data_IF_832375234144
#
_entry.id   IF_832375234144
#
_cell.length_a   1.000
_cell.length_b   1.000
_cell.length_c   1.000
_cell.angle_alpha   90.00
_cell.angle_beta   90.00
_cell.angle_gamma   90.00
#
_symmetry.space_group_name_H-M   'P 1'
#
loop_
_entity.id
_entity.type
_entity.pdbx_description
1 polymer ?
#
# COMPACT_ATOMS: atom_id res chain seq x y z
N UNK A 1 -9.99 -15.39 -34.65
CA UNK A 1 -10.89 -15.33 -33.48
C UNK A 1 -10.30 -13.83 -33.29
N UNK A 2 -10.99 -12.83 -33.31
CA UNK A 2 -10.85 -11.51 -32.61
C UNK A 2 -10.46 -11.42 -31.40
N UNK A 3 -9.63 -11.22 -30.66
CA UNK A 3 -9.59 -11.36 -29.00
C UNK A 3 -10.24 -10.19 -28.58
N UNK A 4 -11.03 -10.78 -27.80
CA UNK A 4 -12.13 -9.89 -26.76
C UNK A 4 -11.07 -8.95 -25.67
N UNK A 5 -11.12 -7.73 -25.76
CA UNK A 5 -10.79 -6.92 -25.04
C UNK A 5 -11.64 -6.53 -23.51
N UNK A 6 -11.67 -6.68 -22.59
CA UNK A 6 -12.36 -6.36 -21.49
C UNK A 6 -12.19 -4.78 -21.30
N UNK A 7 -12.96 -4.10 -20.46
CA UNK A 7 -12.98 -2.90 -20.13
C UNK A 7 -12.80 -2.84 -18.27
N UNK A 8 -11.45 -2.21 -17.68
CA UNK A 8 -11.28 -2.24 -16.57
C UNK A 8 -11.86 -1.19 -15.92
N UNK A 9 -12.40 -1.53 -15.04
CA UNK A 9 -13.25 -0.44 -14.14
C UNK A 9 -12.45 -0.78 -12.58
N UNK A 10 -12.17 0.01 -11.56
CA UNK A 10 -12.04 0.22 -10.13
C UNK A 10 -12.80 1.11 -9.04
N UNK A 11 -13.61 0.07 -8.23
CA UNK A 11 -14.45 0.91 -6.95
C UNK A 11 -13.68 0.63 -6.15
N UNK A 12 -13.97 1.87 -5.03
CA UNK A 12 -13.29 1.62 -3.52
C UNK A 12 -14.95 1.56 -2.88
N UNK A 13 -14.88 0.64 -2.05
CA UNK A 13 -15.81 0.30 -1.00
C UNK A 13 -14.93 0.89 0.54
N UNK A 14 -15.52 2.48 0.83
CA UNK A 14 -14.85 2.74 2.23
C UNK A 14 -15.23 2.00 3.03
N UNK A 15 -14.62 2.10 4.55
CA UNK A 15 -14.91 1.48 5.39
C UNK A 15 -16.18 1.41 6.56
N UNK A 16 -16.69 0.36 6.47
CA UNK A 16 -17.75 0.32 7.05
C UNK A 16 -17.87 1.27 9.08
N UNK A 17 -18.53 2.40 9.18
CA UNK A 17 -18.28 2.78 10.63
C UNK A 17 -18.62 1.88 11.70
N UNK A 18 -19.31 0.60 11.34
CA UNK A 18 -19.77 0.03 12.25
C UNK A 18 -19.18 -1.17 12.35
N UNK A 19 -18.42 -1.37 11.55
CA UNK A 19 -17.51 -2.89 11.89
C UNK A 19 -15.73 -2.13 11.47
N UNK A 20 -15.32 -1.88 12.71
CA UNK A 20 -13.89 -1.19 12.95
C UNK A 20 -12.54 -2.40 12.89
N UNK A 21 -13.05 -3.46 11.83
CA UNK A 21 -12.01 -4.19 11.16
C UNK A 21 -11.88 -4.64 9.97
N UNK A 22 -12.90 -3.81 8.91
CA UNK A 22 -12.88 -3.80 7.65
C UNK A 22 -11.95 -2.34 7.40
N UNK A 23 -11.16 -1.84 6.41
CA UNK A 23 -10.60 -1.66 5.73
C UNK A 23 -11.42 -0.93 4.31
N UNK A 24 -10.86 0.33 4.39
CA UNK A 24 -10.88 0.36 2.84
C UNK A 24 -10.96 -0.97 1.48
N UNK A 25 -11.97 -1.02 0.72
CA UNK A 25 -11.47 -2.45 0.03
C UNK A 25 -11.54 -1.85 -1.68
N UNK A 26 -10.76 -2.13 -2.56
CA UNK A 26 -10.30 -2.01 -4.04
C UNK A 26 -11.08 -2.75 -4.64
N UNK A 27 -12.03 -3.10 -5.70
CA UNK A 27 -13.21 -3.61 -6.43
C UNK A 27 -12.70 -3.84 -7.64
N UNK A 28 -12.06 -4.68 -8.29
CA UNK A 28 -11.63 -4.61 -9.14
C UNK A 28 -13.16 -4.68 -10.54
N UNK A 29 -13.62 -4.07 -11.36
CA UNK A 29 -14.76 -4.55 -12.13
C UNK A 29 -14.28 -4.85 -14.27
N UNK A 30 -15.00 -5.72 -14.60
CA UNK A 30 -14.48 -6.27 -15.50
C UNK A 30 -15.92 -5.76 -16.23
N UNK A 31 -16.33 -5.26 -17.16
CA UNK A 31 -17.38 -4.82 -17.84
C UNK A 31 -18.17 -4.03 -17.36
N UNK A 32 -18.19 -3.51 -16.07
CA UNK A 32 -18.93 -2.94 -14.96
C UNK A 32 -19.24 -4.16 -14.67
N UNK A 33 -18.90 -5.19 -14.01
CA UNK A 33 -19.27 -6.38 -12.88
C UNK A 33 -18.50 -6.61 -11.88
N UNK A 34 -18.62 -6.31 -10.74
CA UNK A 34 -17.56 -6.64 -10.11
C UNK A 34 -16.63 -8.05 -9.80
N UNK A 35 -15.84 -8.20 -10.48
CA UNK A 35 -14.96 -9.39 -10.37
C UNK A 35 -14.56 -10.24 -8.96
N UNK A 36 -14.73 -9.69 -8.29
CA UNK A 36 -14.70 -10.47 -6.58
C UNK A 36 -16.31 -10.89 -5.94
N UNK A 37 -16.60 -10.30 -6.16
CA UNK A 37 -18.46 -10.48 -5.67
C UNK A 37 -18.69 -11.64 -6.76
N UNK A 38 -18.75 -10.90 -7.87
CA UNK A 38 -19.44 -12.62 -8.66
C UNK A 38 -18.97 -13.74 -8.28
N UNK A 39 -17.60 -13.81 -8.48
CA UNK A 39 -16.95 -15.31 -8.36
C UNK A 39 -16.51 -15.58 -7.09
N UNK A 40 -16.41 -14.70 -6.50
CA UNK A 40 -15.67 -15.11 -4.67
C UNK A 40 -16.77 -14.18 -3.90
N UNK A 41 -16.55 -14.92 -3.17
CA UNK A 41 -17.47 -14.04 -1.77
C UNK A 41 -16.02 -13.77 -0.51
N UNK A 42 -15.17 -13.52 -0.96
CA UNK A 42 -13.86 -12.66 -0.55
C UNK A 42 -13.76 -11.76 -0.25
N UNK A 43 -12.93 -10.72 0.84
CA UNK A 43 -12.77 -9.01 0.74
C UNK A 43 -11.27 -8.85 -0.27
N UNK A 44 -11.32 -8.17 -1.11
CA UNK A 44 -9.90 -7.99 -2.18
C UNK A 44 -9.08 -6.96 -0.84
N UNK A 45 -7.67 -6.53 -1.74
CA UNK A 45 -6.82 -5.92 -0.67
C UNK A 45 -7.49 -4.17 -0.34
N UNK A 46 -6.96 -3.79 0.65
CA UNK A 46 -6.40 -2.34 1.04
C UNK A 46 -6.75 -1.27 0.01
N UNK A 47 -7.51 -0.68 -0.12
CA UNK A 47 -7.18 0.05 -1.49
C UNK A 47 -6.11 1.13 -1.15
N UNK A 48 -5.60 1.45 -0.03
CA UNK A 48 -4.36 2.34 0.18
C UNK A 48 -3.00 1.54 -0.48
N UNK A 49 -2.60 0.30 -0.18
CA UNK A 49 -2.08 -0.43 -0.61
C UNK A 49 -2.53 -0.51 -1.61
N UNK A 50 -3.43 -0.85 -2.56
CA UNK A 50 -3.63 -1.59 -4.02
C UNK A 50 -3.62 -0.23 -5.04
N UNK A 51 -4.10 0.99 -4.55
CA UNK A 51 -3.86 2.22 -5.26
C UNK A 51 -2.48 3.24 -5.34
N UNK A 52 -1.58 2.43 -4.55
CA UNK A 52 -0.37 3.24 -4.36
C UNK A 52 0.38 3.11 -5.92
N UNK A 53 1.09 4.45 -6.08
CA UNK A 53 2.03 4.25 -7.54
C UNK A 53 2.61 2.80 -8.09
N UNK A 54 3.23 1.57 -6.94
CA UNK A 54 3.57 0.57 -7.19
C UNK A 54 2.86 0.14 -7.12
N UNK A 55 1.59 -0.12 -6.09
CA UNK A 55 0.38 -0.76 -5.85
C UNK A 55 0.39 -2.50 -6.54
N UNK A 56 -0.51 -3.43 -7.02
CA UNK A 56 -0.58 -4.58 -7.33
C UNK A 56 -1.61 -3.97 -8.47
N UNK A 57 -2.23 -2.71 -9.13
CA UNK A 57 -2.55 -2.71 -10.16
C UNK A 57 -1.80 -2.15 -11.38
N UNK A 58 -0.54 -1.68 -10.75
CA UNK A 58 0.78 -1.07 -11.62
C UNK A 58 1.46 -2.09 -12.29
N UNK A 59 0.95 -2.27 -13.70
CA UNK A 59 1.17 -3.59 -14.69
C UNK A 59 1.82 -2.77 -15.65
N UNK A 60 3.71 -3.08 -14.61
CA UNK A 60 4.80 -2.44 -15.83
C UNK A 60 5.19 -3.83 -17.05
N UNK A 61 6.48 -3.15 -17.37
CA UNK A 61 7.00 -4.42 -18.36
C UNK A 61 7.66 -5.49 -17.34
N UNK A 62 7.96 -5.54 -16.05
CA UNK A 62 8.26 -6.91 -15.42
C UNK A 62 6.63 -7.35 -14.93
N UNK A 63 6.29 -8.58 -15.42
CA UNK A 63 5.28 -9.01 -14.96
C UNK A 63 4.92 -9.76 -13.37
N UNK A 64 3.80 -9.48 -12.90
CA UNK A 64 4.13 -9.91 -11.41
C UNK A 64 2.46 -10.47 -10.93
N UNK A 65 2.28 -11.05 -9.75
CA UNK A 65 1.95 -12.18 -8.99
C UNK A 65 0.97 -11.58 -8.10
N UNK A 66 -0.34 -11.55 -7.84
CA UNK A 66 -1.10 -10.46 -6.63
C UNK A 66 -2.01 -11.70 -6.26
N UNK A 67 -2.45 -11.95 -5.37
CA UNK A 67 -3.11 -12.43 -4.67
C UNK A 67 -4.03 -11.28 -4.03
N UNK A 68 -5.64 -11.46 -5.30
CA UNK A 68 -6.45 -10.60 -5.40
C UNK A 68 -7.14 -11.24 -4.46
N UNK A 69 -7.89 -12.02 -3.92
CA UNK A 69 -8.97 -12.13 -2.94
C UNK A 69 -8.34 -13.56 -2.08
N UNK A 70 -8.32 -13.40 -1.07
CA UNK A 70 -8.52 -14.32 0.03
C UNK A 70 -9.35 -14.56 0.50
N UNK A 71 -9.94 -16.13 0.38
CA UNK A 71 -11.36 -16.61 1.08
C UNK A 71 -10.83 -17.60 2.75
N UNK A 72 -11.97 -17.23 3.22
CA UNK A 72 -11.74 -17.63 4.78
C UNK A 72 -10.94 -19.37 4.78
N UNK A 73 -10.15 -19.64 5.55
CA UNK A 73 -8.78 -20.25 5.51
C UNK A 73 -9.54 -22.26 5.29
N UNK A 74 -10.71 -21.93 4.81
CA UNK A 74 -10.80 -23.75 4.49
C UNK A 74 -10.88 -23.35 2.71
N UNK A 75 -10.50 -22.17 1.89
CA UNK A 75 -10.76 -22.38 0.79
C UNK A 75 -9.32 -21.33 -0.01
N UNK A 76 -8.71 -21.68 -1.24
CA UNK A 76 -8.24 -21.28 -1.88
C UNK A 76 -7.64 -19.57 -2.34
N UNK A 77 -6.75 -19.06 -2.71
CA UNK A 77 -7.01 -17.29 -2.26
C UNK A 77 -6.84 -17.55 -3.90
N UNK A 78 -7.37 -16.40 -4.95
CA UNK A 78 -7.57 -16.04 -5.95
C UNK A 78 -6.14 -15.29 -6.08
N UNK A 79 -5.24 -16.03 -6.90
CA UNK A 79 -4.03 -15.28 -7.33
C UNK A 79 -4.23 -15.21 -9.08
N UNK A 80 -3.47 -13.96 -9.41
CA UNK A 80 -3.73 -13.60 -10.39
C UNK A 80 -2.07 -12.89 -10.93
N UNK A 81 -1.70 -13.44 -12.02
CA UNK A 81 -0.47 -13.25 -12.27
C UNK A 81 -0.88 -12.10 -13.67
N UNK A 82 -0.32 -10.84 -13.39
CA UNK A 82 -0.36 -9.77 -14.24
C UNK A 82 0.74 -9.34 -15.44
N UNK A 83 0.56 -8.92 -16.37
CA UNK A 83 1.77 -8.45 -17.42
C UNK A 83 1.36 -7.98 -18.29
N UNK A 84 2.13 -7.13 -18.94
CA UNK A 84 2.16 -6.31 -20.42
C UNK A 84 2.61 -6.88 -21.58
N UNK A 85 1.29 -7.11 -22.44
CA UNK A 85 1.55 -7.14 -23.88
C UNK A 85 1.61 -6.62 -24.74
N UNK A 86 2.80 -5.13 -24.80
CA UNK A 86 2.76 -4.52 -26.39
C UNK A 86 1.29 -3.06 -25.73
N UNK A 87 0.41 -2.77 -26.15
CA UNK A 87 -0.72 -2.34 -25.76
C UNK A 87 -1.69 -3.13 -24.92
N UNK A 88 -1.66 -4.12 -24.53
CA UNK A 88 -2.41 -5.20 -23.84
C UNK A 88 -2.47 -5.48 -22.46
N UNK A 89 -2.96 -5.23 -21.35
CA UNK A 89 -2.77 -5.50 -19.98
C UNK A 89 -3.59 -7.29 -20.07
N UNK A 90 -2.64 -8.39 -19.56
CA UNK A 90 -3.35 -9.60 -19.33
C UNK A 90 -3.19 -9.86 -17.79
N UNK A 91 -4.09 -10.56 -17.28
CA UNK A 91 -4.50 -11.01 -15.97
C UNK A 91 -4.66 -12.64 -16.64
N UNK A 92 -3.61 -13.58 -15.94
CA UNK A 92 -3.91 -15.08 -15.88
C UNK A 92 -4.63 -15.26 -14.19
N UNK A 93 -5.76 -15.87 -14.20
CA UNK A 93 -6.20 -16.24 -13.13
C UNK A 93 -5.88 -17.72 -12.64
N UNK A 94 -5.19 -17.51 -11.49
CA UNK A 94 -4.51 -18.65 -10.85
C UNK A 94 -5.54 -19.26 -9.56
N UNK A 95 -6.50 -20.27 -9.95
CA UNK A 95 -6.99 -21.11 -8.59
C UNK A 95 -6.11 -22.25 -7.75
N UNK A 96 -5.77 -21.72 -6.48
CA UNK A 96 -4.59 -22.75 -6.07
C UNK A 96 -4.87 -24.04 -6.06
N UNK A 97 -6.32 -24.63 -5.81
CA UNK A 97 -6.60 -26.09 -6.00
C UNK A 97 -7.70 -26.35 -7.19
N UNK A 98 -7.52 -26.73 -8.71
CA UNK A 98 -7.76 -27.87 -9.25
C UNK A 98 -9.59 -28.14 -9.96
N UNK A 99 -9.98 -26.89 -9.75
CA UNK A 99 -11.34 -27.16 -10.79
C UNK A 99 -11.36 -25.76 -11.86
N UNK A 100 -10.68 -25.55 -13.09
CA UNK A 100 -10.34 -24.80 -13.91
C UNK A 100 -9.82 -25.23 -15.17
N UNK A 101 -10.30 -26.13 -15.74
CA UNK A 101 -9.65 -26.56 -16.88
C UNK A 101 -9.02 -25.56 -18.37
N UNK A 102 -9.80 -24.75 -18.25
CA UNK A 102 -9.61 -23.16 -19.02
C UNK A 102 -9.42 -22.31 -18.53
N UNK A 103 -7.68 -21.57 -17.58
CA UNK A 103 -7.51 -20.78 -17.12
C UNK A 103 -7.96 -19.48 -17.62
N UNK A 104 -8.44 -18.70 -17.06
CA UNK A 104 -9.30 -17.64 -17.90
C UNK A 104 -8.61 -16.24 -18.07
N UNK A 105 -7.87 -16.06 -19.47
CA UNK A 105 -6.77 -14.73 -19.49
C UNK A 105 -7.96 -13.89 -20.11
N UNK A 106 -7.95 -13.03 -19.09
CA UNK A 106 -8.68 -11.27 -19.28
C UNK A 106 -7.45 -10.17 -20.24
N UNK A 107 -7.94 -9.82 -20.91
CA UNK A 107 -7.24 -8.89 -21.95
C UNK A 107 -7.67 -7.46 -21.83
N UNK A 108 -6.69 -6.44 -21.51
CA UNK A 108 -7.55 -5.04 -21.41
C UNK A 108 -6.93 -4.38 -22.64
N UNK A 109 -7.44 -3.27 -22.86
CA UNK A 109 -6.46 -1.84 -23.53
C UNK A 109 -5.74 -1.51 -22.49
N UNK A 110 -4.62 -1.40 -22.91
CA UNK A 110 -3.52 -0.58 -21.61
C UNK A 110 -3.71 0.74 -21.90
N UNK A 111 -4.40 1.18 -22.59
CA UNK A 111 -4.25 2.96 -22.30
C UNK A 111 -5.61 3.12 -21.51
N UNK A 112 -6.48 2.46 -21.82
CA UNK A 112 -7.68 2.34 -20.56
C UNK A 112 -7.05 1.78 -19.54
N UNK A 113 -6.81 0.68 -19.50
CA UNK A 113 -6.50 0.28 -17.74
C UNK A 113 -5.59 1.35 -16.85
N UNK A 114 -4.20 1.49 -17.69
CA UNK A 114 -3.96 2.69 -16.67
C UNK A 114 -4.52 3.73 -16.60
N UNK A 115 -5.37 4.52 -18.17
CA UNK A 115 -5.66 5.88 -17.27
C UNK A 115 -6.87 5.39 -16.01
N UNK A 116 -7.71 4.44 -15.99
CA UNK A 116 -8.35 3.31 -14.75
C UNK A 116 -7.45 3.91 -13.40
N UNK A 117 -6.34 2.87 -13.61
CA UNK A 117 -5.65 2.80 -12.26
C UNK A 117 -5.35 4.24 -12.11
N UNK A 118 -4.90 5.47 -12.98
CA UNK A 118 -4.57 6.65 -12.78
C UNK A 118 -5.76 7.61 -11.73
N UNK A 119 -6.82 7.24 -12.68
CA UNK A 119 -7.91 8.04 -12.00
C UNK A 119 -8.14 7.62 -10.55
N UNK A 120 -8.21 6.11 -10.85
CA UNK A 120 -8.52 5.31 -9.51
C UNK A 120 -7.10 6.03 -8.18
N UNK A 121 -6.30 5.85 -8.80
CA UNK A 121 -5.18 6.61 -7.61
C UNK A 121 -5.46 7.49 -7.29
N UNK A 122 -5.66 8.87 -7.96
CA UNK A 122 -6.05 9.85 -7.71
C UNK A 122 -7.33 10.38 -6.96
N UNK A 123 -8.33 9.38 -6.91
CA UNK A 123 -9.80 9.39 -6.03
C UNK A 123 -9.75 9.05 -4.83
N UNK A 124 -9.42 10.41 -3.93
CA UNK A 124 -9.25 10.63 -2.23
C UNK A 124 -10.73 10.97 -1.54
N UNK A 125 -11.75 10.74 -2.75
CA UNK A 125 -13.26 10.97 -1.83
C UNK A 125 -13.86 10.16 -0.81
N UNK A 126 -12.92 8.41 -0.81
CA UNK A 126 -12.95 7.62 -0.19
C UNK A 126 -12.41 7.41 1.53
N UNK A 127 -11.24 8.52 1.38
CA UNK A 127 -10.47 8.92 2.65
C UNK A 127 -11.04 9.62 3.75
N UNK A 128 -10.75 9.35 4.77
CA UNK A 128 -11.11 10.02 6.22
C UNK A 128 -10.02 11.19 6.68
N UNK A 129 -9.98 12.27 7.32
CA UNK A 129 -9.09 13.33 7.41
C UNK A 129 -7.72 12.55 7.55
N UNK A 130 -7.91 11.47 8.38
CA UNK A 130 -6.54 11.44 8.97
C UNK A 130 -5.80 9.98 7.83
N UNK A 131 -6.53 9.43 7.15
CA UNK A 131 -5.84 9.02 5.90
C UNK A 131 -4.91 9.74 4.96
N UNK A 132 -5.85 11.26 4.81
CA UNK A 132 -5.58 12.25 4.02
C UNK A 132 -3.86 12.43 4.14
N UNK A 133 -3.91 12.85 5.29
CA UNK A 133 -2.56 13.25 6.36
C UNK A 133 -1.44 12.38 6.34
N UNK A 134 -2.28 10.84 6.28
CA UNK A 134 -1.07 9.70 6.59
C UNK A 134 -0.75 9.43 5.25
N UNK A 135 -1.40 9.65 4.13
CA UNK A 135 -1.01 9.52 2.41
C UNK A 135 -0.20 10.52 2.50
N UNK A 136 -0.56 11.99 2.28
CA UNK A 136 0.35 12.73 1.80
C UNK A 136 1.56 13.16 2.36
N UNK A 137 1.27 12.78 3.85
CA UNK A 137 2.57 13.20 4.48
C UNK A 137 3.53 11.90 4.33
N UNK A 138 3.22 10.41 4.03
CA UNK A 138 4.25 9.45 3.23
C UNK A 138 4.68 9.66 2.07
N UNK A 139 4.02 10.14 1.16
CA UNK A 139 4.51 10.67 -0.41
C UNK A 139 5.21 12.10 -0.01
N UNK A 140 5.30 12.98 0.25
CA UNK A 140 6.27 14.16 1.09
C UNK A 140 7.45 13.29 1.16
N UNK A 141 7.27 12.54 2.34
CA UNK A 141 8.87 11.63 3.12
C UNK A 141 8.96 11.08 1.83
N UNK A 142 8.83 10.25 1.24
CA UNK A 142 8.66 9.39 0.42
C UNK A 142 9.95 10.00 -1.00
N UNK A 143 9.17 10.99 -1.52
CA UNK A 143 10.12 11.67 -2.43
C UNK A 143 11.63 12.74 -1.53
N UNK A 144 11.72 12.31 -0.77
CA UNK A 144 12.83 13.44 0.10
C UNK A 144 14.19 12.04 0.26
N UNK A 145 14.11 11.17 -0.29
CA UNK A 145 15.49 10.18 0.03
C UNK A 145 16.93 11.09 0.34
N UNK A 146 17.32 12.18 -0.17
CA UNK A 146 18.36 12.81 -0.18
C UNK A 146 18.16 13.03 1.34
N UNK A 147 17.57 13.67 2.21
CA UNK A 147 17.42 14.42 3.61
C UNK A 147 17.27 13.13 4.60
N UNK A 148 16.87 11.50 3.74
CA UNK A 148 16.92 10.47 4.93
C UNK A 148 18.05 9.91 4.91
N UNK A 149 18.93 9.93 3.34
CA UNK A 149 20.10 9.44 3.60
C UNK A 149 20.90 10.11 4.09
N UNK A 150 20.71 11.20 4.15
CA UNK A 150 22.03 12.02 4.97
C UNK A 150 21.54 11.52 6.34
N UNK A 151 20.59 11.44 7.22
CA UNK A 151 20.63 11.07 8.70
C UNK A 151 21.00 8.81 8.96
N UNK A 152 21.18 8.36 7.34
CA UNK A 152 21.37 7.53 7.64
C UNK A 152 20.04 6.48 7.90
N UNK A 153 18.62 7.00 7.40
CA UNK A 153 17.39 6.48 7.99
C UNK A 153 16.38 6.74 6.59
N UNK A 154 15.04 5.38 6.99
CA UNK A 154 14.70 4.67 6.01
C UNK A 154 13.48 5.24 6.59
N UNK A 155 12.10 5.97 5.80
CA UNK A 155 11.23 6.05 5.78
C UNK A 155 10.14 4.29 6.05
N UNK A 156 9.82 4.06 7.36
CA UNK A 156 9.02 2.97 7.12
C UNK A 156 7.80 3.20 6.63
N UNK A 157 6.64 2.77 7.71
CA UNK A 157 4.85 2.90 7.13
C UNK A 157 4.62 4.61 7.89
N UNK A 158 3.63 5.02 7.27
CA UNK A 158 2.86 6.08 7.46
C UNK A 158 1.33 5.64 7.46
N UNK A 159 0.70 5.56 8.42
CA UNK A 159 -0.88 5.36 8.24
C UNK A 159 -1.68 5.59 9.58
N UNK A 160 -3.00 5.69 9.19
CA UNK A 160 -4.30 6.00 10.32
C UNK A 160 -4.77 5.13 10.00
N UNK A 161 -5.90 4.71 11.71
CA UNK A 161 -6.87 3.73 11.53
C UNK A 161 -8.15 4.53 10.95
N UNK A 162 -9.17 3.66 10.82
CA UNK A 162 -10.09 4.69 9.96
C UNK A 162 -11.30 5.37 11.65
N UNK A 163 -10.61 4.66 12.53
CA UNK A 163 -11.83 5.02 13.82
C UNK A 163 -11.13 5.63 14.57
N UNK A 164 -9.44 5.89 14.07
CA UNK A 164 -8.99 7.17 15.34
C UNK A 164 -8.32 8.10 14.48
N UNK A 165 -8.60 9.59 15.76
CA UNK A 165 -8.11 10.95 14.65
C UNK A 165 -6.45 11.03 14.99
N UNK A 166 -5.84 10.01 14.61
CA UNK A 166 -4.65 10.58 14.54
C UNK A 166 -3.97 9.59 13.36
N UNK A 167 -2.41 10.10 12.83
CA UNK A 167 -1.38 9.42 12.41
C UNK A 167 -0.56 8.63 13.17
N UNK A 168 0.34 7.48 12.34
CA UNK A 168 1.29 7.01 13.03
C UNK A 168 2.16 6.46 11.74
N UNK A 169 3.69 7.57 12.41
CA UNK A 169 5.19 6.79 11.43
C UNK A 169 5.96 6.28 12.08
N UNK A 170 6.58 5.33 11.61
CA UNK A 170 7.71 4.95 12.21
C UNK A 170 9.11 5.05 10.78
N UNK A 171 10.10 5.02 11.38
CA UNK A 171 11.60 5.18 10.50
C UNK A 171 12.68 3.66 11.12
N UNK A 172 13.18 3.48 9.95
CA UNK A 172 14.37 2.91 10.29
C UNK A 172 15.85 3.36 10.19
N UNK A 173 16.17 3.31 11.18
CA UNK A 173 17.65 3.91 11.26
C UNK A 173 18.85 2.51 11.40
N UNK A 174 19.64 3.54 10.54
CA UNK A 174 20.97 2.35 10.07
C UNK A 174 21.90 3.21 10.73
N UNK A 175 23.09 2.29 10.87
CA UNK A 175 24.50 2.86 11.77
C UNK A 175 25.48 2.52 9.73
N UNK A 176 26.45 3.71 9.53
CA UNK A 176 27.25 2.86 8.57
C UNK A 176 28.89 1.92 8.98
N UNK A 177 29.23 0.97 8.83
CA UNK A 177 29.98 0.26 8.99
C UNK A 177 31.69 0.91 8.40
N UNK A 178 32.21 0.64 8.87
CA UNK A 178 33.60 0.84 8.77
C UNK A 178 34.43 0.43 6.96
N UNK A 179 33.22 -0.32 6.57
CA UNK A 179 33.31 -1.01 5.13
C UNK A 179 32.48 -0.20 4.27
N UNK A 180 31.62 0.51 4.56
CA UNK A 180 30.50 1.10 3.89
C UNK A 180 28.98 1.05 4.14
N UNK A 181 29.37 -0.69 4.87
CA UNK A 181 28.05 -1.22 4.80
C UNK A 181 26.93 -0.28 5.69
N UNK A 182 25.19 -0.49 5.18
CA UNK A 182 24.78 0.08 5.91
C UNK A 182 24.22 -1.30 7.38
N UNK A 183 24.26 -0.89 8.97
CA UNK A 183 24.01 -1.60 9.60
C UNK A 183 22.39 -1.64 10.14
N UNK A 184 21.35 -2.25 10.46
CA UNK A 184 20.09 -2.03 11.52
C UNK A 184 20.42 -1.37 12.68
N UNK A 185 20.27 -0.24 13.15
CA UNK A 185 20.03 0.25 14.08
C UNK A 185 19.33 0.16 15.12
N UNK A 186 18.27 0.47 14.97
CA UNK A 186 16.72 0.45 15.20
C UNK A 186 15.51 0.81 14.59
N UNK A 187 14.23 1.25 15.05
CA UNK A 187 13.17 2.01 14.95
C UNK A 187 12.71 3.14 15.72
N UNK A 188 12.11 3.88 15.13
CA UNK A 188 11.71 5.21 15.74
C UNK A 188 10.33 5.86 15.13
N UNK A 189 9.62 6.35 15.88
CA UNK A 189 8.70 6.54 15.30
C UNK A 189 8.06 7.53 16.59
N UNK A 190 6.55 8.14 15.85
CA UNK A 190 5.71 9.05 16.18
C UNK A 190 4.24 8.80 16.47
N UNK A 191 2.99 8.83 16.86
CA UNK A 191 1.69 8.85 16.49
C UNK A 191 1.62 10.52 16.59
N UNK A 192 0.36 11.16 15.77
CA UNK A 192 0.49 12.60 16.21
C UNK A 192 -1.28 12.42 15.82
N UNK A 193 -2.18 13.38 16.76
CA UNK A 193 -2.81 13.73 16.41
C UNK A 193 -3.44 14.57 15.04
N UNK A 194 -4.79 14.33 14.58
CA UNK A 194 -5.41 15.23 13.43
C UNK A 194 -5.91 16.04 13.95
N UNK A 195 -6.06 17.08 13.08
CA UNK A 195 -6.69 18.92 13.76
C UNK A 195 -7.65 18.75 12.83
N UNK A 196 -8.48 20.32 12.76
CA UNK A 196 -9.21 20.31 12.00
C UNK A 196 -8.97 21.32 11.00
N UNK A 197 -7.77 21.38 10.66
CA UNK A 197 -6.66 21.93 9.86
C UNK A 197 -7.44 21.00 8.39
N UNK A 198 -6.92 21.66 7.49
CA UNK A 198 -6.85 20.98 6.19
C UNK A 198 -5.67 19.65 5.82
N UNK A 199 -6.41 18.71 5.89
CA UNK A 199 -5.39 17.35 5.62
C UNK A 199 -4.20 17.49 5.37
N UNK A 200 -4.05 18.35 4.02
CA UNK A 200 -3.00 18.59 2.99
C UNK A 200 -2.38 19.71 3.97
N UNK A 201 -2.54 20.54 3.92
CA UNK A 201 -1.95 21.92 5.38
C UNK A 201 -1.44 21.19 6.19
N UNK A 202 -1.58 20.64 7.02
CA UNK A 202 -1.50 19.65 8.26
C UNK A 202 -0.23 18.62 7.60
N UNK A 203 -0.19 17.93 6.34
CA UNK A 203 0.62 17.00 6.41
C UNK A 203 1.73 17.34 6.19
N UNK A 204 1.77 18.44 4.94
CA UNK A 204 2.83 19.83 5.05
C UNK A 204 2.77 20.20 5.91
N UNK A 205 3.02 20.54 6.82
CA UNK A 205 3.37 21.19 8.01
C UNK A 205 4.53 20.24 8.71
N UNK A 206 3.54 18.44 9.22
CA UNK A 206 4.27 17.48 9.97
C UNK A 206 5.34 17.22 9.08
N UNK A 207 5.54 17.79 7.43
CA UNK A 207 6.84 16.85 6.87
C UNK A 207 7.62 18.36 7.26
N UNK A 208 7.59 19.36 7.27
CA UNK A 208 8.24 20.72 7.00
C UNK A 208 9.12 20.47 8.64
N UNK A 209 8.46 19.92 9.76
CA UNK A 209 8.51 20.10 11.30
C UNK A 209 9.52 18.82 11.68
N UNK A 210 8.97 17.54 10.88
CA UNK A 210 10.04 15.86 10.74
C UNK A 210 11.18 16.73 9.97
N UNK A 211 11.26 17.56 8.71
CA UNK A 211 12.13 17.35 8.34
C UNK A 211 13.14 18.52 8.26
N UNK A 212 12.76 19.11 9.57
CA UNK A 212 13.54 20.61 10.26
C UNK A 212 15.70 20.12 10.51
N UNK A 213 15.61 18.76 10.98
CA UNK A 213 16.97 18.42 11.03
C UNK A 213 16.78 16.90 11.15
N UNK A 214 17.30 16.17 11.74
CA UNK A 214 17.65 14.96 12.30
C UNK A 214 16.21 14.41 12.70
N UNK A 215 15.35 13.35 11.79
CA UNK A 215 14.44 12.89 12.37
C UNK A 215 13.77 12.36 13.47
N UNK A 216 14.86 11.51 14.21
CA UNK A 216 15.81 11.25 15.27
C UNK A 216 14.96 12.11 16.60
N UNK A 217 15.32 13.35 16.19
CA UNK A 217 15.77 14.28 17.56
C UNK A 217 13.78 15.06 17.33
N UNK A 218 13.11 14.89 15.98
CA UNK A 218 11.97 15.72 15.96
C UNK A 218 10.67 15.31 16.93
N UNK A 219 10.24 16.36 17.39
CA UNK A 219 9.71 16.52 18.47
C UNK A 219 8.02 15.30 18.22
N UNK A 220 8.04 14.56 19.47
CA UNK A 220 7.38 13.39 19.84
C UNK A 220 7.78 12.16 19.29
N UNK A 221 9.02 11.87 18.94
CA UNK A 221 9.69 10.70 18.30
C UNK A 221 10.51 10.15 19.39
N UNK A 222 9.93 8.53 19.09
CA UNK A 222 10.66 7.39 20.55
C UNK A 222 11.03 6.30 19.16
N UNK A 223 12.25 6.48 19.68
CA UNK A 223 13.24 4.75 19.43
C UNK A 223 13.06 3.55 20.12
N UNK A 224 13.28 2.17 19.42
CA UNK A 224 13.30 1.62 20.54
C UNK A 224 14.01 1.56 21.82
N UNK A 225 13.78 1.34 23.06
CA UNK A 225 13.84 1.15 24.19
C UNK A 225 14.42 -0.20 24.72
N UNK A 226 15.52 -0.35 25.35
CA UNK A 226 15.96 -1.45 26.05
C UNK A 226 14.96 -1.85 27.16
N UNK A 227 13.86 -2.71 27.55
CA UNK A 227 12.82 -2.84 28.28
C UNK A 227 11.54 -1.97 28.26
N UNK A 228 11.21 -1.67 26.64
CA UNK A 228 10.09 -0.73 26.31
C UNK A 228 9.19 -1.01 25.56
N UNK A 229 9.28 -2.02 24.90
CA UNK A 229 8.63 -2.78 24.04
C UNK A 229 9.28 -1.87 22.68
N UNK A 230 9.02 -2.85 21.46
CA UNK A 230 9.30 -2.40 19.72
C UNK A 230 8.47 -1.09 19.74
N UNK A 231 8.86 0.03 18.84
CA UNK A 231 8.19 0.70 18.42
C UNK A 231 7.37 0.32 17.81
N UNK A 232 7.28 -0.80 16.98
CA UNK A 232 6.06 -1.44 16.38
C UNK A 232 4.83 -1.31 17.22
N UNK A 233 4.95 -1.87 18.12
CA UNK A 233 4.12 -2.58 19.46
C UNK A 233 3.49 -1.55 19.72
N UNK A 234 3.96 -0.46 20.02
CA UNK A 234 3.80 0.62 20.71
C UNK A 234 2.37 1.79 19.72
N UNK A 235 3.56 1.35 18.61
CA UNK A 235 2.37 2.45 17.26
C UNK A 235 0.97 1.06 16.76
N UNK A 236 1.02 0.32 17.56
CA UNK A 236 -0.01 -0.66 17.20
C UNK A 236 0.00 -1.45 16.30
N UNK A 237 1.11 -1.73 15.21
CA UNK A 237 1.13 -2.39 14.35
C UNK A 237 1.50 -4.09 14.47
N UNK A 238 0.51 -4.60 15.51
CA UNK A 238 0.74 -6.19 15.40
C UNK A 238 -0.72 -6.16 14.65
N UNK A 239 -1.57 -5.00 14.79
CA UNK A 239 -2.75 -5.73 13.87
C UNK A 239 -2.58 -5.46 12.15
N UNK A 240 -1.62 -6.38 12.02
CA UNK A 240 -1.28 -6.59 10.82
C UNK A 240 -2.63 -6.59 9.80
N UNK A 241 -2.87 -5.41 8.85
CA UNK A 241 -3.74 -5.64 7.85
C UNK A 241 -3.95 -6.91 7.29
N UNK A 242 -5.41 -7.11 7.19
CA UNK A 242 -6.02 -8.75 6.89
C UNK A 242 -5.85 -8.01 5.20
N UNK A 243 -5.10 -7.39 4.30
CA UNK A 243 -4.81 -7.34 2.77
C UNK A 243 -3.89 -8.73 2.94
N UNK A 244 -3.99 -9.29 1.36
CA UNK A 244 -2.77 -9.97 0.90
C UNK A 244 -1.62 -9.49 1.00
N UNK A 245 -0.83 -10.68 1.69
CA UNK A 245 0.48 -10.34 1.99
C UNK A 245 1.51 -9.40 1.61
N UNK A 246 1.91 -8.24 2.12
CA UNK A 246 2.60 -7.92 1.62
C UNK A 246 4.00 -8.62 1.12
N UNK A 247 4.10 -10.00 1.69
CA UNK A 247 5.54 -10.35 1.87
C UNK A 247 5.39 -10.91 0.10
N UNK A 248 4.65 -11.46 -0.39
CA UNK A 248 4.76 -11.62 -2.75
C UNK A 248 5.12 -9.88 -3.52
N UNK A 249 5.17 -9.23 -2.74
CA UNK A 249 6.16 -8.32 -3.46
C UNK A 249 7.65 -8.46 -3.77
N UNK A 250 7.82 -8.15 -4.89
CA UNK A 250 9.04 -7.88 -4.93
C UNK A 250 9.79 -6.52 -5.14
N UNK A 251 10.29 -6.30 -3.86
CA UNK A 251 10.91 -5.40 -3.37
C UNK A 251 11.96 -5.40 -4.96
N UNK A 252 11.90 -3.64 -5.11
CA UNK A 252 12.49 -3.15 -6.41
C UNK A 252 14.48 -3.64 -5.70
N UNK A 253 14.77 -4.31 -6.83
CA UNK A 253 16.22 -4.45 -6.33
C UNK A 253 16.90 -3.20 -5.56
N UNK A 254 17.80 -2.83 -4.51
CA UNK A 254 18.00 -1.25 -4.18
C UNK A 254 19.38 -1.60 -5.04
N UNK A 255 19.30 -0.41 -6.10
CA UNK A 255 20.34 -0.79 -6.92
C UNK A 255 21.56 -0.11 -5.99
N UNK A 256 22.90 -1.02 -5.62
CA UNK A 256 24.03 -0.35 -5.06
C UNK A 256 24.54 0.46 -6.28
N UNK A 257 24.47 2.04 -5.97
CA UNK A 257 25.57 2.85 -7.22
C UNK A 257 26.27 3.52 -6.03
#
# INVERSE_FOLDING_TARGET
>A
MTEQLHVFGIRVIPPDPRDRHRMPEVRPLIDGVDFIERDYMASCGDARSWLAPDGPFAVGEAPHEVEMATRCGCHSALDVAMRREGSTVVWDLKESEGTNPDGGELRFDAGQYDAEVARASTDSRWEWPAQTVARVLGDLLRCRTDWLAHWCCEAGEVWSSPWADEIRLYFVNYETQPDGALRFAGRFGTIRPVTDENPIAQAERLAQEIMAGDPREAAGMRGDSPGEGDVLDWLGGGYQLHGPSSYKWPVAPRGLH
#
